data_IF_383063153851
#
_entry.id   IF_383063153851
#
_cell.length_a   1.000
_cell.length_b   1.000
_cell.length_c   1.000
_cell.angle_alpha   90.00
_cell.angle_beta   90.00
_cell.angle_gamma   90.00
#
_symmetry.space_group_name_H-M   'P 1'
#
loop_
_entity.id
_entity.type
_entity.pdbx_description
1 polymer ?
#
# COMPACT_ATOMS: atom_id res chain seq x y z
N UNK A 1 -25.22 -12.66 -11.63
CA UNK A 1 -25.92 -12.17 -11.02
C UNK A 1 -27.76 -12.03 -11.98
N UNK A 2 -28.23 -12.70 -12.51
CA UNK A 2 -29.58 -12.84 -13.89
C UNK A 2 -30.33 -11.47 -13.66
N UNK A 3 -31.01 -11.25 -14.64
CA UNK A 3 -32.09 -10.94 -14.90
C UNK A 3 -32.58 -10.44 -16.27
N UNK A 4 -32.37 -10.95 -17.82
CA UNK A 4 -33.82 -10.24 -18.21
C UNK A 4 -33.80 -11.49 -19.75
N UNK A 5 -34.85 -12.06 -19.68
CA UNK A 5 -35.46 -12.90 -20.51
C UNK A 5 -37.11 -12.09 -20.86
N UNK A 6 -37.03 -11.60 -21.94
CA UNK A 6 -38.37 -11.99 -22.60
C UNK A 6 -38.38 -12.37 -23.94
N UNK A 7 -39.62 -13.77 -24.08
CA UNK A 7 -39.26 -14.70 -25.24
C UNK A 7 -40.10 -13.87 -26.19
N UNK A 8 -40.37 -14.64 -27.84
CA UNK A 8 -40.45 -15.23 -27.97
C UNK A 8 -40.38 -15.65 -29.89
N UNK A 9 -41.10 -16.78 -29.53
CA UNK A 9 -41.30 -17.94 -30.95
C UNK A 9 -40.12 -18.76 -30.68
N UNK A 10 -40.20 -20.20 -30.28
CA UNK A 10 -40.30 -21.48 -30.84
C UNK A 10 -38.87 -21.87 -30.96
N UNK A 11 -38.81 -23.27 -30.04
CA UNK A 11 -37.43 -23.98 -29.92
C UNK A 11 -35.91 -23.61 -30.07
N UNK A 12 -35.28 -22.61 -28.63
CA UNK A 12 -34.61 -22.27 -29.01
C UNK A 12 -33.83 -22.07 -27.62
N UNK A 13 -32.90 -22.35 -26.90
CA UNK A 13 -31.71 -21.93 -26.31
C UNK A 13 -31.38 -20.62 -27.04
N UNK A 14 -30.97 -19.34 -26.02
CA UNK A 14 -30.46 -18.03 -26.79
C UNK A 14 -29.74 -17.94 -27.46
N UNK A 15 -29.65 -17.52 -28.95
CA UNK A 15 -28.11 -17.79 -29.48
C UNK A 15 -27.68 -17.26 -29.09
N UNK A 16 -25.86 -17.72 -28.32
CA UNK A 16 -25.12 -16.69 -27.94
C UNK A 16 -24.44 -15.90 -29.28
N UNK A 17 -24.52 -14.78 -28.76
CA UNK A 17 -24.15 -14.00 -29.95
C UNK A 17 -22.32 -14.38 -29.67
N UNK A 18 -21.92 -14.44 -31.02
CA UNK A 18 -20.25 -14.64 -31.35
C UNK A 18 -19.67 -13.63 -30.34
N UNK A 19 -19.83 -12.26 -30.38
CA UNK A 19 -19.18 -11.56 -29.50
C UNK A 19 -19.23 -11.55 -28.14
N UNK A 20 -20.34 -11.83 -27.53
CA UNK A 20 -20.05 -12.31 -26.28
C UNK A 20 -19.36 -13.99 -25.57
N UNK A 21 -19.06 -14.70 -26.48
CA UNK A 21 -18.16 -15.49 -27.07
C UNK A 21 -16.61 -15.06 -26.36
N UNK A 22 -16.65 -13.70 -27.19
CA UNK A 22 -15.08 -13.13 -26.98
C UNK A 22 -15.08 -12.31 -26.08
N UNK A 23 -16.18 -11.98 -25.45
CA UNK A 23 -16.30 -11.17 -24.00
C UNK A 23 -15.74 -11.98 -23.22
N UNK A 24 -16.94 -13.26 -22.86
CA UNK A 24 -16.26 -13.94 -21.82
C UNK A 24 -14.91 -14.56 -21.88
N UNK A 25 -14.09 -14.70 -22.71
CA UNK A 25 -12.78 -15.11 -23.20
C UNK A 25 -11.61 -14.23 -22.83
N UNK A 26 -12.39 -13.31 -23.09
CA UNK A 26 -11.33 -11.82 -22.45
C UNK A 26 -11.41 -11.70 -21.22
N UNK A 27 -12.60 -11.46 -20.46
CA UNK A 27 -12.84 -11.77 -19.15
C UNK A 27 -12.00 -12.70 -18.61
N UNK A 28 -11.80 -14.60 -18.72
CA UNK A 28 -11.20 -15.52 -18.24
C UNK A 28 -9.91 -15.21 -18.43
N UNK A 29 -9.40 -14.29 -20.00
CA UNK A 29 -8.05 -13.96 -19.75
C UNK A 29 -7.67 -12.82 -18.80
N UNK A 30 -8.23 -11.98 -18.45
CA UNK A 30 -7.96 -10.62 -17.29
C UNK A 30 -7.89 -11.36 -15.60
N UNK A 31 -9.04 -12.24 -15.85
CA UNK A 31 -9.23 -13.30 -14.46
C UNK A 31 -7.66 -14.16 -14.41
N UNK A 32 -7.08 -14.56 -15.50
CA UNK A 32 -6.16 -15.15 -15.30
C UNK A 32 -4.73 -14.47 -14.98
N UNK A 33 -4.75 -12.97 -15.56
CA UNK A 33 -3.93 -12.04 -15.60
C UNK A 33 -4.04 -11.52 -13.65
N UNK A 34 -5.27 -11.86 -13.17
CA UNK A 34 -5.22 -11.10 -11.77
C UNK A 34 -5.56 -11.83 -10.78
N UNK A 35 -5.86 -13.31 -11.06
CA UNK A 35 -5.68 -13.95 -9.86
C UNK A 35 -4.81 -15.32 -9.89
N UNK A 36 -3.65 -15.34 -11.04
CA UNK A 36 -2.63 -16.52 -11.76
C UNK A 36 -1.55 -15.74 -11.18
N UNK A 37 -0.78 -16.15 -9.78
CA UNK A 37 0.48 -15.45 -9.40
C UNK A 37 1.44 -16.99 -9.05
N UNK A 38 1.76 -17.54 -10.28
CA UNK A 38 2.77 -19.02 -10.27
C UNK A 38 4.23 -18.05 -9.58
N UNK A 39 5.10 -18.96 -9.03
CA UNK A 39 6.40 -18.65 -8.75
C UNK A 39 7.54 -18.32 -10.03
N UNK A 40 7.39 -19.34 -11.01
CA UNK A 40 7.86 -18.49 -12.68
C UNK A 40 6.90 -17.77 -12.77
N UNK A 41 7.40 -16.49 -13.51
CA UNK A 41 7.36 -15.46 -14.58
C UNK A 41 6.52 -15.99 -15.50
N UNK A 42 7.79 -16.79 -15.80
CA UNK A 42 7.78 -17.67 -17.74
C UNK A 42 6.20 -17.96 -17.70
N UNK A 43 5.98 -18.95 -16.20
CA UNK A 43 5.02 -19.70 -16.51
C UNK A 43 3.33 -18.59 -16.68
N UNK A 44 3.05 -17.73 -15.95
CA UNK A 44 2.71 -16.54 -16.13
C UNK A 44 2.45 -16.32 -17.55
N UNK A 45 3.59 -15.85 -17.88
CA UNK A 45 3.40 -14.95 -19.43
C UNK A 45 3.46 -15.75 -20.65
N UNK A 46 3.72 -17.30 -20.53
CA UNK A 46 2.94 -18.32 -21.28
C UNK A 46 1.64 -18.91 -21.49
N UNK A 47 1.19 -18.70 -20.28
CA UNK A 47 -0.13 -18.78 -19.79
C UNK A 47 -1.20 -17.77 -20.27
N UNK A 48 -0.40 -16.56 -20.08
CA UNK A 48 -1.30 -15.26 -21.32
C UNK A 48 -1.16 -15.60 -22.49
N UNK A 49 -0.34 -16.02 -22.80
CA UNK A 49 -0.20 -15.87 -24.39
C UNK A 49 -0.92 -17.05 -24.72
N UNK A 50 -0.90 -18.00 -24.66
CA UNK A 50 -2.17 -18.96 -24.66
C UNK A 50 -3.32 -19.16 -25.11
N UNK A 51 -3.94 -18.21 -24.15
CA UNK A 51 -5.43 -17.84 -23.66
C UNK A 51 -5.07 -16.19 -24.50
N UNK A 52 -4.29 -15.20 -24.58
CA UNK A 52 -4.47 -14.41 -25.63
C UNK A 52 -4.56 -14.82 -27.00
N UNK A 53 -3.93 -15.90 -27.88
CA UNK A 53 -3.94 -16.53 -29.11
C UNK A 53 -5.33 -17.01 -29.18
N UNK A 54 -5.73 -17.57 -28.09
CA UNK A 54 -7.23 -18.40 -28.45
C UNK A 54 -8.39 -17.44 -28.66
N UNK A 55 -8.07 -16.24 -27.99
CA UNK A 55 -8.75 -15.07 -27.63
C UNK A 55 -9.13 -13.96 -28.83
N UNK A 56 -7.81 -13.90 -29.57
CA UNK A 56 -7.73 -13.28 -30.80
C UNK A 56 -8.29 -14.56 -31.99
N UNK A 57 -8.36 -15.52 -31.87
CA UNK A 57 -8.75 -16.40 -32.74
C UNK A 57 -10.16 -16.01 -32.65
N UNK A 58 -10.56 -16.06 -32.06
CA UNK A 58 -11.94 -16.12 -31.50
C UNK A 58 -12.89 -14.39 -31.83
N UNK A 59 -11.98 -13.91 -31.81
CA UNK A 59 -12.11 -12.13 -32.45
C UNK A 59 -12.26 -11.77 -34.16
N UNK A 60 -11.41 -12.91 -33.98
CA UNK A 60 -11.58 -13.54 -36.10
C UNK A 60 -12.66 -13.80 -36.72
N UNK A 61 -12.78 -14.78 -35.75
CA UNK A 61 -13.81 -15.81 -36.40
C UNK A 61 -15.74 -15.12 -35.97
N UNK A 62 -15.21 -14.07 -34.99
CA UNK A 62 -16.97 -13.41 -34.57
C UNK A 62 -16.88 -12.48 -35.13
N UNK A 63 -15.92 -11.81 -35.88
CA UNK A 63 -16.03 -10.07 -36.48
C UNK A 63 -15.05 -10.64 -38.00
N UNK A 64 -15.46 -11.24 -38.84
CA UNK A 64 -14.70 -11.58 -39.92
C UNK A 64 -15.14 -10.48 -40.58
N UNK A 65 -14.04 -10.19 -41.96
CA UNK A 65 -13.61 -9.12 -42.88
C UNK A 65 -15.33 -8.26 -43.18
N UNK A 66 -15.96 -9.46 -43.59
CA UNK A 66 -16.95 -9.38 -44.34
C UNK A 66 -17.98 -8.88 -43.00
N UNK A 67 -18.20 -8.86 -42.09
CA UNK A 67 -18.70 -7.77 -40.83
C UNK A 67 -18.44 -6.61 -40.52
N UNK A 68 -16.68 -5.80 -40.86
CA UNK A 68 -16.77 -5.07 -40.92
C UNK A 68 -17.01 -3.67 -41.52
N UNK A 69 -18.27 -3.93 -41.72
CA UNK A 69 -18.85 -3.12 -42.66
C UNK A 69 -19.29 -1.28 -42.11
N UNK A 70 -19.48 -1.55 -41.26
CA UNK A 70 -19.59 0.16 -40.44
C UNK A 70 -18.45 0.47 -39.98
N UNK A 71 -18.12 1.63 -39.25
CA UNK A 71 -16.69 2.19 -38.50
C UNK A 71 -17.33 1.86 -37.08
N UNK A 72 -18.83 1.49 -36.39
CA UNK A 72 -18.79 0.98 -34.93
C UNK A 72 -18.61 -0.30 -34.96
N UNK A 73 -18.66 -1.39 -36.21
CA UNK A 73 -17.96 -2.78 -36.02
C UNK A 73 -16.32 -2.75 -36.31
N UNK A 74 -15.83 -2.26 -37.20
CA UNK A 74 -14.38 -1.56 -36.92
C UNK A 74 -13.45 -0.97 -35.73
N UNK A 75 -14.42 -0.35 -35.33
CA UNK A 75 -14.09 -0.14 -33.98
C UNK A 75 -13.90 -1.07 -32.94
N UNK A 76 -14.84 -1.59 -32.98
CA UNK A 76 -15.25 -2.90 -31.67
C UNK A 76 -14.08 -4.01 -32.16
N UNK A 77 -13.88 -4.40 -33.28
CA UNK A 77 -12.59 -5.32 -33.38
C UNK A 77 -11.58 -4.83 -33.64
N UNK A 78 -10.90 -3.51 -33.82
CA UNK A 78 -9.93 -2.88 -33.28
C UNK A 78 -9.28 -2.46 -31.71
N UNK A 79 -11.04 -2.53 -31.02
CA UNK A 79 -11.09 -2.29 -29.81
C UNK A 79 -10.99 -4.02 -28.84
N UNK A 80 -11.40 -4.95 -28.95
CA UNK A 80 -10.93 -6.18 -28.90
C UNK A 80 -10.05 -6.45 -29.30
N UNK A 81 -8.99 -6.60 -30.47
CA UNK A 81 -7.76 -6.84 -30.47
C UNK A 81 -6.74 -6.22 -29.53
N UNK A 82 -6.81 -4.62 -29.60
CA UNK A 82 -6.00 -3.89 -28.49
C UNK A 82 -6.57 -4.72 -27.04
N UNK A 83 -7.31 -4.54 -26.60
CA UNK A 83 -7.65 -5.47 -25.25
C UNK A 83 -6.95 -6.48 -24.77
N UNK A 84 -7.04 -7.57 -25.87
CA UNK A 84 -6.10 -8.92 -25.40
C UNK A 84 -4.97 -8.45 -25.70
N UNK A 85 -4.17 -7.68 -26.11
CA UNK A 85 -2.71 -7.33 -26.59
C UNK A 85 -2.45 -6.68 -25.52
N UNK A 86 -3.43 -5.87 -24.28
CA UNK A 86 -3.26 -5.36 -23.60
C UNK A 86 -3.05 -6.06 -22.46
N UNK A 87 -2.91 -7.21 -22.52
CA UNK A 87 -3.17 -7.97 -20.93
C UNK A 87 -1.53 -8.36 -20.55
N UNK A 88 -1.01 -7.85 -21.09
CA UNK A 88 0.43 -8.32 -20.90
C UNK A 88 1.28 -7.23 -19.83
N UNK A 89 1.82 -7.49 -19.06
CA UNK A 89 2.88 -6.67 -18.34
C UNK A 89 3.47 -4.80 -18.45
N UNK A 90 3.64 -5.79 -19.64
CA UNK A 90 4.58 -5.07 -20.52
C UNK A 90 4.20 -3.95 -21.91
N UNK A 91 4.94 -2.86 -22.54
CA UNK A 91 4.08 -2.02 -23.34
C UNK A 91 3.78 -2.97 -24.54
N UNK A 92 3.07 -3.04 -25.44
CA UNK A 92 2.92 -3.45 -27.05
C UNK A 92 3.03 -2.58 -27.63
N UNK A 93 3.21 -2.11 -28.82
CA UNK A 93 2.80 -1.14 -29.64
C UNK A 93 1.98 -1.88 -30.49
N UNK A 94 1.86 -3.08 -30.96
CA UNK A 94 0.42 -3.80 -31.60
C UNK A 94 -0.98 -3.25 -30.48
N UNK A 95 -0.84 -2.88 -29.24
CA UNK A 95 -1.99 -3.21 -28.85
C UNK A 95 -2.10 -1.28 -28.95
N UNK A 96 -1.41 -0.66 -28.43
CA UNK A 96 -1.66 1.05 -28.89
C UNK A 96 -2.15 1.15 -30.04
N UNK A 97 -1.54 0.75 -31.39
CA UNK A 97 -1.95 0.70 -32.69
C UNK A 97 -3.52 0.23 -33.10
N UNK A 98 -3.79 -0.95 -32.21
CA UNK A 98 -5.30 -1.42 -32.51
C UNK A 98 -5.50 -0.25 -31.34
N UNK A 99 -5.92 -0.12 -30.25
CA UNK A 99 -6.70 1.08 -29.15
C UNK A 99 -6.56 2.50 -30.19
N UNK A 100 -5.66 3.01 -30.56
CA UNK A 100 -5.50 4.19 -31.14
C UNK A 100 -6.67 4.53 -32.21
N UNK A 101 -6.40 3.42 -33.29
CA UNK A 101 -7.72 2.92 -34.07
C UNK A 101 -9.27 3.48 -33.14
N UNK A 102 -9.51 2.20 -32.50
CA UNK A 102 -10.17 2.19 -32.08
C UNK A 102 -10.85 3.26 -31.32
N UNK A 103 -10.05 4.05 -30.98
CA UNK A 103 -10.32 5.42 -30.16
C UNK A 103 -10.77 6.70 -31.54
N UNK A 104 -10.44 6.46 -32.61
CA UNK A 104 -10.17 7.26 -33.57
C UNK A 104 -11.33 7.08 -34.10
N UNK A 105 -12.52 5.45 -34.60
CA UNK A 105 -13.29 5.17 -35.12
C UNK A 105 -14.57 5.56 -34.42
N UNK A 106 -14.13 5.27 -33.40
CA UNK A 106 -15.34 5.60 -32.23
C UNK A 106 -14.78 6.15 -30.75
N UNK A 107 -15.04 7.68 -30.97
CA UNK A 107 -14.33 8.10 -29.81
C UNK A 107 -15.30 8.25 -28.60
N UNK A 108 -16.59 7.90 -28.63
CA UNK A 108 -17.16 7.54 -27.11
C UNK A 108 -16.87 5.99 -26.46
N UNK A 109 -16.21 5.16 -27.22
CA UNK A 109 -15.86 4.24 -26.63
C UNK A 109 -15.10 4.56 -25.21
N UNK A 110 -15.51 4.75 -23.89
CA UNK A 110 -14.80 5.05 -22.61
C UNK A 110 -13.66 3.93 -22.48
N UNK A 111 -14.27 2.37 -22.72
CA UNK A 111 -13.24 1.23 -22.47
C UNK A 111 -12.08 1.40 -23.94
N UNK A 112 -12.29 1.93 -24.65
CA UNK A 112 -11.16 2.45 -25.54
C UNK A 112 -10.10 2.86 -24.94
N UNK A 113 -10.38 4.02 -24.01
CA UNK A 113 -9.86 5.06 -23.65
C UNK A 113 -8.83 4.58 -22.72
N UNK A 114 -9.44 3.61 -21.92
CA UNK A 114 -9.03 3.25 -20.34
C UNK A 114 -8.20 2.09 -20.84
N UNK A 115 -8.31 1.20 -21.98
CA UNK A 115 -6.98 0.74 -22.31
C UNK A 115 -5.75 1.09 -22.89
N UNK A 116 -6.17 2.24 -23.82
CA UNK A 116 -5.64 2.75 -24.42
C UNK A 116 -4.65 3.80 -23.23
N UNK A 117 -5.30 4.09 -22.50
CA UNK A 117 -4.26 4.93 -21.38
C UNK A 117 -3.48 4.00 -20.84
N UNK A 118 -4.01 3.10 -20.50
CA UNK A 118 -3.01 1.77 -19.69
C UNK A 118 -1.74 1.08 -20.50
N UNK A 119 -2.05 1.11 -21.86
CA UNK A 119 -0.94 0.82 -23.20
C UNK A 119 0.15 2.11 -22.83
N UNK A 120 -0.54 2.74 -22.85
CA UNK A 120 0.77 4.42 -22.78
C UNK A 120 1.12 4.22 -21.51
N UNK A 121 0.61 4.28 -20.33
CA UNK A 121 1.59 4.01 -19.07
C UNK A 121 2.49 2.96 -18.74
N UNK A 122 2.03 2.16 -19.55
CA UNK A 122 3.16 0.69 -19.42
C UNK A 122 4.37 1.43 -21.00
N UNK A 123 4.31 1.97 -21.44
CA UNK A 123 4.79 2.31 -22.78
C UNK A 123 6.18 3.70 -21.80
N UNK A 124 5.34 4.71 -20.28
CA UNK A 124 6.13 5.28 -20.08
C UNK A 124 5.83 6.55 -20.17
N UNK A 125 4.59 7.00 -20.72
CA UNK A 125 3.58 8.46 -21.23
C UNK A 125 2.76 8.59 -20.44
N UNK A 126 3.34 8.83 -19.24
CA UNK A 126 2.24 9.04 -18.27
C UNK A 126 1.52 10.59 -18.04
N UNK A 127 1.89 11.52 -19.23
CA UNK A 127 1.32 13.05 -19.38
C UNK A 127 0.09 12.46 -20.42
N UNK A 128 0.39 11.33 -21.61
CA UNK A 128 -0.08 10.86 -22.74
C UNK A 128 -1.73 9.86 -22.00
N UNK A 129 -0.95 9.02 -20.97
CA UNK A 129 -1.61 8.25 -20.11
C UNK A 129 -3.19 8.80 -19.24
N UNK A 130 -2.43 9.79 -18.82
CA UNK A 130 -3.52 10.95 -18.02
C UNK A 130 -4.50 12.05 -19.01
N UNK A 131 -3.95 12.01 -20.22
CA UNK A 131 -5.06 12.59 -21.23
C UNK A 131 -6.08 11.64 -21.65
N UNK A 132 -5.83 10.23 -21.87
CA UNK A 132 -6.48 9.22 -22.49
C UNK A 132 -7.15 9.17 -20.91
N UNK A 133 -7.34 8.78 -20.42
CA UNK A 133 -7.73 8.30 -19.21
C UNK A 133 -9.29 9.96 -18.74
N UNK A 134 -8.85 10.85 -18.81
CA UNK A 134 -9.68 12.18 -18.91
C UNK A 134 -10.18 12.54 -20.10
N UNK A 135 -9.91 11.71 -21.19
CA UNK A 135 -10.97 11.93 -22.23
C UNK A 135 -12.03 10.94 -21.84
N UNK A 136 -11.71 9.63 -21.52
CA UNK A 136 -12.23 8.59 -21.06
C UNK A 136 -13.65 8.75 -20.12
N UNK A 137 -13.03 10.04 -19.04
CA UNK A 137 -14.47 10.54 -18.47
C UNK A 137 -15.21 11.59 -18.59
N UNK A 138 -14.57 12.21 -20.06
CA UNK A 138 -15.45 13.46 -21.01
C UNK A 138 -16.83 12.67 -21.34
N UNK A 139 -16.81 11.04 -21.22
CA UNK A 139 -17.84 10.46 -21.69
C UNK A 139 -18.82 9.44 -20.74
N UNK A 140 -18.09 10.02 -19.66
CA UNK A 140 -19.25 9.83 -18.33
C UNK A 140 -18.45 9.14 -17.38
N UNK A 141 -19.15 9.46 -16.27
CA UNK A 141 -18.12 8.81 -14.50
C UNK A 141 -18.07 7.40 -14.55
N UNK A 142 -16.91 6.80 -14.72
CA UNK A 142 -16.75 5.62 -14.37
C UNK A 142 -15.79 5.23 -13.20
N UNK A 143 -15.96 4.13 -12.52
CA UNK A 143 -15.35 3.91 -11.32
C UNK A 143 -13.53 3.33 -11.61
N UNK A 144 -14.04 2.54 -12.90
CA UNK A 144 -12.69 1.76 -13.17
C UNK A 144 -12.08 2.98 -13.43
N UNK A 145 -12.24 4.06 -14.64
CA UNK A 145 -11.43 4.51 -15.03
C UNK A 145 -10.67 5.99 -13.73
N UNK A 146 -11.91 6.26 -12.73
CA UNK A 146 -11.76 7.10 -11.56
C UNK A 146 -10.06 6.41 -10.82
N UNK A 147 -10.14 4.82 -10.54
CA UNK A 147 -9.20 4.09 -10.10
C UNK A 147 -8.20 3.77 -10.90
N UNK A 148 -7.92 4.12 -11.69
CA UNK A 148 -6.80 3.96 -12.80
C UNK A 148 -6.07 5.55 -12.85
N UNK A 149 -6.85 6.62 -12.62
CA UNK A 149 -6.19 7.98 -12.76
C UNK A 149 -5.66 8.00 -11.12
N UNK A 150 -6.37 7.60 -10.31
CA UNK A 150 -5.95 7.94 -8.79
C UNK A 150 -4.26 7.08 -8.85
N UNK A 151 -4.48 5.84 -9.47
CA UNK A 151 -3.04 5.06 -9.30
C UNK A 151 -2.13 5.76 -10.40
N UNK A 152 -2.25 5.99 -11.74
CA UNK A 152 -1.12 7.31 -12.04
C UNK A 152 -0.70 8.58 -11.22
N UNK A 153 -1.73 8.95 -11.09
CA UNK A 153 -1.70 10.13 -10.22
C UNK A 153 -0.20 9.66 -9.25
N UNK A 154 -0.16 9.11 -8.48
CA UNK A 154 0.45 7.97 -7.58
C UNK A 154 1.85 8.06 -7.60
N UNK A 155 1.55 7.23 -9.26
CA UNK A 155 3.11 6.82 -10.01
C UNK A 155 3.60 8.34 -10.15
N UNK A 156 2.66 9.32 -10.76
CA UNK A 156 3.64 10.69 -11.46
C UNK A 156 4.07 11.28 -10.12
N UNK A 157 3.51 11.30 -8.56
CA UNK A 157 4.25 11.83 -7.57
C UNK A 157 5.64 11.01 -7.14
N UNK A 158 6.14 9.79 -7.51
CA UNK A 158 7.04 9.56 -7.32
C UNK A 158 8.06 10.20 -8.30
N UNK A 159 7.80 10.49 -9.17
CA UNK A 159 8.55 10.98 -10.11
C UNK A 159 8.88 12.49 -10.95
N UNK A 160 8.09 12.87 -9.81
CA UNK A 160 7.92 14.62 -10.00
C UNK A 160 8.19 15.66 -8.86
N UNK A 161 8.58 16.74 -8.91
CA UNK A 161 8.40 17.41 -7.70
C UNK A 161 7.18 17.67 -6.93
N UNK A 162 5.83 18.02 -7.92
CA UNK A 162 4.70 18.32 -7.08
C UNK A 162 3.82 17.33 -6.27
N UNK A 163 4.67 16.60 -5.76
CA UNK A 163 3.86 15.01 -5.12
C UNK A 163 3.67 15.46 -4.36
N UNK A 164 2.95 16.12 -3.47
CA UNK A 164 1.51 16.52 -2.52
C UNK A 164 0.27 16.88 -3.51
N UNK A 165 0.41 17.45 -4.13
CA UNK A 165 -0.52 17.88 -5.26
C UNK A 165 -1.42 16.49 -6.06
N UNK A 166 -0.46 16.14 -6.73
CA UNK A 166 -0.76 14.86 -7.41
C UNK A 166 -1.31 13.98 -6.84
N UNK A 167 -0.90 13.72 -5.19
CA UNK A 167 -1.74 12.83 -4.17
C UNK A 167 -3.20 13.43 -3.87
N UNK A 168 -3.00 14.50 -3.41
CA UNK A 168 -4.52 15.31 -3.35
C UNK A 168 -5.46 15.00 -4.80
N UNK A 169 -5.07 14.55 -6.09
CA UNK A 169 -5.87 14.70 -6.85
C UNK A 169 -6.12 13.25 -6.88
N UNK A 170 -4.88 12.25 -6.79
CA UNK A 170 -5.51 10.48 -6.26
C UNK A 170 -6.59 10.27 -4.97
N UNK A 171 -6.23 11.37 -4.22
CA UNK A 171 -7.84 11.11 -3.26
C UNK A 171 -8.51 11.25 -3.65
N UNK A 172 -9.16 12.54 -4.27
CA UNK A 172 -10.29 12.76 -5.13
C UNK A 172 -10.76 11.56 -6.10
N UNK A 173 -10.03 11.55 -7.37
CA UNK A 173 -10.59 10.44 -7.77
C UNK A 173 -10.78 8.92 -7.04
N UNK A 174 -10.15 8.55 -6.22
CA UNK A 174 -10.51 7.41 -5.71
C UNK A 174 -11.82 7.12 -4.76
N UNK A 175 -12.19 9.11 -4.16
CA UNK A 175 -13.06 9.04 -3.52
C UNK A 175 -14.82 8.96 -4.76
N UNK A 176 -14.04 9.56 -5.63
CA UNK A 176 -15.00 9.81 -6.38
C UNK A 176 -15.37 8.15 -7.27
N UNK A 177 -14.70 7.44 -7.34
CA UNK A 177 -14.46 5.88 -7.88
C UNK A 177 -15.57 5.65 -6.50
N UNK A 178 -15.12 5.78 -4.77
CA UNK A 178 -15.68 4.64 -4.08
C UNK A 178 -17.85 5.20 -4.05
N UNK A 179 -17.56 6.68 -4.41
CA UNK A 179 -19.29 6.95 -4.06
C UNK A 179 -20.11 6.40 -5.13
N UNK A 180 -19.21 6.44 -6.53
CA UNK A 180 -20.10 5.76 -7.49
C UNK A 180 -20.08 4.10 -7.16
N UNK A 181 -19.72 2.98 -6.39
CA UNK A 181 -20.34 2.06 -5.83
C UNK A 181 -19.32 1.79 -4.56
N UNK A 182 -20.07 2.08 -3.29
CA UNK A 182 -19.36 1.72 -2.08
C UNK A 182 -19.19 0.62 -1.70
N UNK A 183 -19.47 -0.61 -2.13
CA UNK A 183 -19.64 -1.47 -2.46
C UNK A 183 -18.28 -2.48 -3.15
N UNK A 184 -17.85 -1.48 -4.10
CA UNK A 184 -16.48 -2.08 -4.84
C UNK A 184 -15.49 -1.87 -3.95
N UNK A 185 -14.84 -3.23 -3.92
CA UNK A 185 -13.52 -3.07 -2.75
C UNK A 185 -12.43 -2.40 -4.08
N UNK A 186 -11.84 -2.87 -4.90
CA UNK A 186 -10.94 -1.80 -5.88
C UNK A 186 -10.91 -0.83 -5.59
N UNK A 187 -12.26 0.14 -5.35
CA UNK A 187 -12.12 1.72 -5.50
C UNK A 187 -11.87 2.01 -3.89
N UNK A 188 -11.88 1.22 -2.76
CA UNK A 188 -11.83 1.20 -1.59
C UNK A 188 -10.10 1.03 -1.19
N UNK A 189 -9.68 -0.21 -2.49
CA UNK A 189 -8.30 -0.38 -1.97
C UNK A 189 -7.38 0.78 -2.32
N UNK A 190 -7.68 1.39 -3.86
CA UNK A 190 -7.51 2.50 -4.67
C UNK A 190 -7.27 3.93 -3.34
N UNK A 191 -8.52 4.12 -3.25
CA UNK A 191 -8.52 5.26 -1.55
C UNK A 191 -7.44 4.87 -0.57
N UNK A 192 -7.32 3.87 -0.02
CA UNK A 192 -6.60 3.40 1.10
C UNK A 192 -5.08 3.78 0.52
N UNK A 193 -4.44 2.94 -0.35
CA UNK A 193 -3.18 3.35 -1.16
C UNK A 193 -3.15 4.86 -1.43
N UNK A 194 -4.12 6.19 -1.71
CA UNK A 194 -3.79 7.31 -1.59
C UNK A 194 -3.49 8.39 -0.16
N UNK A 195 -4.33 7.22 0.56
CA UNK A 195 -4.42 7.70 1.93
C UNK A 195 -2.97 7.38 2.59
N UNK A 196 -2.34 6.30 2.12
CA UNK A 196 -1.08 5.93 2.48
C UNK A 196 0.30 6.68 1.65
N UNK A 197 -0.17 6.66 0.61
CA UNK A 197 0.79 8.17 -0.33
C UNK A 197 0.83 9.16 0.18
N UNK A 198 0.02 9.63 0.50
CA UNK A 198 -0.59 11.00 1.33
C UNK A 198 0.02 11.29 2.46
N UNK A 199 0.29 10.34 3.53
CA UNK A 199 0.73 10.37 4.76
C UNK A 199 2.33 10.15 4.50
N UNK A 200 2.79 9.63 3.70
CA UNK A 200 4.34 9.83 3.30
C UNK A 200 4.82 11.22 2.34
N UNK A 201 4.25 10.98 2.03
CA UNK A 201 4.30 12.34 0.89
C UNK A 201 4.23 13.60 1.67
N UNK A 202 3.63 13.89 2.74
CA UNK A 202 3.47 14.82 3.51
C UNK A 202 4.38 15.05 4.74
N UNK A 203 5.11 13.84 4.78
CA UNK A 203 6.54 13.99 6.21
C UNK A 203 5.96 13.15 7.06
N UNK A 204 5.00 12.13 6.76
CA UNK A 204 4.60 11.05 7.39
C UNK A 204 3.92 11.27 8.92
N UNK A 205 3.64 12.67 9.25
CA UNK A 205 2.86 12.96 10.46
C UNK A 205 1.41 12.99 10.39
N UNK A 206 0.61 12.90 9.96
CA UNK A 206 -0.77 13.08 9.71
C UNK A 206 -0.64 11.23 9.79
N UNK A 207 -1.33 11.09 11.40
CA UNK A 207 -1.28 9.72 11.84
C UNK A 207 -2.81 9.53 11.25
N UNK A 208 -3.98 10.44 10.90
CA UNK A 208 -5.63 10.64 10.31
C UNK A 208 -4.98 9.79 8.87
N UNK A 209 -4.23 10.28 8.42
CA UNK A 209 -4.15 9.80 7.11
C UNK A 209 -4.39 8.44 6.80
N UNK A 210 -3.09 7.86 7.42
CA UNK A 210 -2.79 6.65 7.85
C UNK A 210 -4.21 5.58 8.60
N UNK A 211 -4.46 6.50 9.53
CA UNK A 211 -5.78 5.50 9.75
C UNK A 211 -6.97 5.07 8.61
N UNK A 212 -7.09 6.51 7.94
CA UNK A 212 -7.97 6.57 6.74
C UNK A 212 -7.53 5.50 6.25
N UNK A 213 -6.42 5.13 5.90
CA UNK A 213 -5.64 4.23 4.73
C UNK A 213 -6.17 2.75 5.37
N UNK A 214 -6.10 2.38 6.66
CA UNK A 214 -6.78 1.56 7.07
C UNK A 214 -7.87 0.96 6.88
N UNK A 215 -8.57 2.01 7.29
CA UNK A 215 -10.35 2.08 7.39
C UNK A 215 -10.36 1.88 5.77
N UNK A 216 -10.03 2.40 4.47
CA UNK A 216 -10.13 2.07 3.58
C UNK A 216 -9.86 0.34 2.89
N UNK A 217 -8.86 0.05 3.63
CA UNK A 217 -8.54 -1.51 3.00
C UNK A 217 -8.92 -2.44 4.04
N UNK A 218 -10.14 -2.01 5.35
CA UNK A 218 -10.90 -2.60 5.97
C UNK A 218 -12.27 -3.07 5.32
N UNK A 219 -12.75 -2.18 4.62
CA UNK A 219 -13.79 -1.66 3.51
C UNK A 219 -13.05 -2.67 2.60
N UNK A 220 -12.48 -2.82 1.93
CA UNK A 220 -12.05 -3.22 0.75
C UNK A 220 -12.10 -4.84 0.89
N UNK A 221 -11.47 -5.03 1.70
CA UNK A 221 -11.68 -6.99 2.15
C UNK A 221 -12.96 -7.41 2.72
N UNK A 222 -14.09 -6.53 2.64
CA UNK A 222 -15.26 -6.90 2.40
C UNK A 222 -15.61 -7.10 1.40
N UNK A 223 -15.06 -7.07 0.44
CA UNK A 223 -15.76 -7.41 -1.12
C UNK A 223 -14.81 -9.02 -0.88
N UNK A 224 -15.80 -9.72 -1.91
CA UNK A 224 -15.05 -11.70 -1.98
C UNK A 224 -13.96 -11.35 -3.05
N UNK A 225 -13.58 -10.59 -4.52
CA UNK A 225 -13.16 -10.47 -4.89
C UNK A 225 -11.68 -9.63 -4.65
N UNK A 226 -11.79 -8.73 -3.54
CA UNK A 226 -10.64 -8.21 -3.19
C UNK A 226 -9.93 -9.37 -2.01
N UNK A 227 -10.04 -10.50 -1.68
CA UNK A 227 -10.03 -11.62 -0.83
C UNK A 227 -8.55 -12.10 -1.55
N UNK A 228 -8.91 -12.16 -3.09
CA UNK A 228 -7.85 -12.76 -3.64
C UNK A 228 -6.52 -11.66 -4.14
N UNK A 229 -6.69 -10.30 -3.42
CA UNK A 229 -5.82 -9.30 -3.95
C UNK A 229 -4.81 -9.36 -3.16
N UNK A 230 -3.50 -9.82 -3.73
CA UNK A 230 -1.89 -10.03 -2.80
C UNK A 230 -1.92 -8.41 -2.48
N UNK A 231 -1.62 -7.78 -3.31
CA UNK A 231 -1.65 -6.53 -3.04
C UNK A 231 -2.27 -5.92 -1.80
N UNK A 232 -3.73 -5.97 -2.04
CA UNK A 232 -4.46 -5.34 -0.39
C UNK A 232 -3.51 -5.80 0.42
N UNK A 233 -3.69 -6.97 0.72
CA UNK A 233 -2.79 -7.58 2.02
C UNK A 233 -1.26 -7.04 2.57
N UNK A 234 -0.58 -6.60 1.44
CA UNK A 234 0.59 -6.75 1.58
C UNK A 234 0.55 -5.05 1.91
N UNK A 235 -0.34 -3.89 1.11
CA UNK A 235 -0.03 -3.18 1.41
C UNK A 235 -0.96 -2.40 3.02
N UNK A 236 -1.88 -2.93 3.09
CA UNK A 236 -2.71 -2.89 4.82
C UNK A 236 -1.64 -3.62 5.94
N UNK A 237 -0.66 -4.60 5.21
CA UNK A 237 0.19 -4.96 6.19
C UNK A 237 1.17 -4.13 6.18
N UNK A 238 1.97 -2.96 5.35
CA UNK A 238 2.56 -1.81 5.23
C UNK A 238 2.48 -0.94 6.59
N UNK A 239 0.83 -0.80 5.70
CA UNK A 239 0.87 0.26 6.98
C UNK A 239 0.52 -0.06 8.34
N UNK A 240 -0.05 -1.09 8.65
CA UNK A 240 0.10 -2.28 10.04
C UNK A 240 1.56 -2.26 10.48
N UNK A 241 2.70 -2.36 9.70
CA UNK A 241 4.36 -2.16 10.25
C UNK A 241 4.48 -0.91 10.67
N UNK A 242 4.05 -0.04 9.82
CA UNK A 242 4.36 1.79 10.36
C UNK A 242 3.97 1.76 11.22
N UNK A 243 2.76 1.60 11.85
CA UNK A 243 2.36 1.35 13.32
C UNK A 243 2.17 0.74 14.02
N UNK A 244 3.27 -0.21 13.97
CA UNK A 244 3.97 -0.97 15.10
C UNK A 244 2.77 -1.89 15.59
N UNK A 245 1.52 -1.99 14.45
CA UNK A 245 0.96 -3.56 14.57
C UNK A 245 1.02 -4.73 14.20
N UNK A 246 2.14 -5.41 14.64
CA UNK A 246 2.65 -6.03 14.31
C UNK A 246 2.17 -7.44 14.01
N UNK A 247 1.69 -7.93 14.75
CA UNK A 247 0.85 -8.89 14.46
C UNK A 247 -0.13 -9.09 13.28
N UNK A 248 -1.07 -7.63 13.01
CA UNK A 248 -1.59 -7.57 11.96
C UNK A 248 -0.40 -7.82 10.90
N UNK A 249 -0.10 -6.92 10.65
CA UNK A 249 1.57 -6.85 9.62
C UNK A 249 1.89 -8.07 9.28
N UNK A 250 2.31 -8.96 10.55
CA UNK A 250 2.59 -10.66 10.35
C UNK A 250 1.71 -11.52 9.59
N UNK A 251 0.07 -11.54 9.75
CA UNK A 251 -0.67 -11.80 9.01
C UNK A 251 -0.81 -11.84 7.87
N UNK A 252 -0.83 -10.21 7.51
CA UNK A 252 -1.15 -9.40 6.31
C UNK A 252 -0.20 -10.31 5.40
N UNK A 253 1.56 -10.04 5.45
CA UNK A 253 1.98 -9.89 4.88
C UNK A 253 2.14 -11.95 4.53
N UNK A 254 2.27 -12.62 5.46
CA UNK A 254 1.41 -13.99 5.18
C UNK A 254 0.77 -14.19 4.41
N UNK A 255 -0.40 -13.39 4.34
CA UNK A 255 -1.49 -13.99 3.66
C UNK A 255 -1.14 -13.15 1.76
N UNK A 256 -0.41 -12.21 1.85
CA UNK A 256 0.20 -11.65 0.73
C UNK A 256 1.27 -12.48 0.21
N UNK A 257 1.97 -13.07 0.91
CA UNK A 257 3.32 -13.79 0.35
C UNK A 257 2.72 -15.73 -0.51
N UNK A 258 1.42 -16.12 0.70
CA UNK A 258 1.04 -16.83 0.00
C UNK A 258 -0.09 -17.02 -1.18
N UNK A 259 -0.28 -15.52 -1.27
CA UNK A 259 -1.02 -15.60 -3.06
C UNK A 259 -0.52 -15.47 -3.76
N UNK A 260 0.60 -14.44 -3.92
CA UNK A 260 1.71 -13.97 -4.78
C UNK A 260 3.52 -14.25 -4.07
N UNK A 261 3.71 -15.09 -4.20
CA UNK A 261 5.28 -15.91 -4.11
C UNK A 261 6.32 -14.77 -4.72
N UNK A 262 5.99 -13.81 -5.77
CA UNK A 262 6.73 -12.84 -6.32
C UNK A 262 6.47 -11.81 -5.76
N UNK A 263 5.78 -11.43 -4.74
CA UNK A 263 6.14 -10.04 -3.40
C UNK A 263 7.14 -10.34 -3.09
N UNK A 264 7.57 -11.35 -3.07
CA UNK A 264 8.46 -11.60 -1.55
C UNK A 264 8.11 -11.14 0.15
N UNK A 265 7.01 -11.10 0.00
CA UNK A 265 6.01 -10.96 1.54
C UNK A 265 6.67 -11.45 2.75
N UNK A 266 7.00 -12.39 2.56
CA UNK A 266 8.07 -13.50 3.35
C UNK A 266 9.48 -13.17 3.71
N UNK A 267 9.84 -11.85 3.22
CA UNK A 267 11.06 -11.76 3.78
C UNK A 267 10.86 -10.64 4.53
N UNK A 268 9.60 -9.82 4.05
CA UNK A 268 8.61 -9.14 5.58
C UNK A 268 8.63 -9.59 6.68
N UNK A 269 8.06 -10.59 6.95
CA UNK A 269 7.49 -11.23 8.14
C UNK A 269 9.33 -11.82 8.49
N UNK A 270 9.99 -12.36 7.52
CA UNK A 270 11.16 -12.67 8.60
C UNK A 270 11.91 -11.70 9.46
N UNK A 271 11.76 -10.17 8.20
CA UNK A 271 12.58 -9.18 9.13
C UNK A 271 12.09 -8.72 10.23
N UNK A 272 10.65 -8.66 10.39
CA UNK A 272 9.50 -8.38 11.34
C UNK A 272 9.57 -9.35 12.72
N UNK A 273 9.46 -10.89 12.54
CA UNK A 273 10.18 -12.13 13.25
C UNK A 273 11.86 -11.45 13.87
N UNK A 274 12.47 -11.57 13.44
CA UNK A 274 14.22 -10.97 13.95
C UNK A 274 14.31 -9.79 14.27
N UNK A 275 12.89 -9.02 14.26
CA UNK A 275 13.34 -7.64 14.68
C UNK A 275 12.45 -7.86 16.16
N UNK A 276 11.56 -8.28 16.64
CA UNK A 276 10.45 -8.64 17.32
C UNK A 276 11.67 -9.65 18.79
N UNK A 277 12.06 -10.78 17.95
CA UNK A 277 13.34 -11.98 18.81
C UNK A 277 14.44 -10.76 19.40
N UNK A 278 14.94 -9.93 18.62
CA UNK A 278 15.71 -8.64 19.23
C UNK A 278 15.25 -8.37 20.48
N UNK A 279 13.86 -7.56 20.22
CA UNK A 279 14.11 -6.86 21.40
C UNK A 279 13.51 -7.60 22.71
N UNK A 280 12.97 -8.25 22.56
CA UNK A 280 12.55 -9.56 23.48
C UNK A 280 14.08 -9.53 23.88
N UNK A 281 14.56 -10.12 23.24
CA UNK A 281 15.87 -10.62 23.89
C UNK A 281 16.96 -9.83 24.77
N UNK A 282 16.53 -8.00 23.91
CA UNK A 282 17.46 -7.28 24.53
C UNK A 282 17.10 -6.76 25.67
N UNK A 283 15.79 -6.89 25.98
CA UNK A 283 15.19 -6.51 26.72
C UNK A 283 15.24 -7.29 28.15
N UNK A 284 15.11 -8.42 28.01
CA UNK A 284 15.47 -9.93 29.13
C UNK A 284 16.90 -9.58 29.21
N UNK A 285 17.86 -8.85 28.72
CA UNK A 285 19.68 -9.17 28.63
C UNK A 285 19.53 -7.93 30.18
N UNK A 286 18.58 -7.02 29.70
CA UNK A 286 18.63 -5.66 30.96
C UNK A 286 18.13 -6.10 32.07
N UNK A 287 16.99 -7.29 32.34
CA UNK A 287 16.33 -7.24 33.49
C UNK A 287 17.26 -7.89 34.64
N UNK A 288 17.91 -7.33 35.61
CA UNK A 288 18.59 -7.32 36.73
C UNK A 288 20.18 -7.21 36.73
N UNK A 289 20.34 -6.53 35.64
CA UNK A 289 21.79 -6.09 35.50
C UNK A 289 22.49 -5.12 36.33
N UNK A 290 22.97 -5.31 37.31
CA UNK A 290 23.91 -4.64 38.39
C UNK A 290 24.52 -3.87 37.87
N UNK A 291 24.83 -3.05 36.84
CA UNK A 291 25.43 -2.14 36.26
C UNK A 291 24.50 -0.77 35.48
N UNK A 292 22.98 -1.03 36.15
CA UNK A 292 22.41 -0.01 35.65
C UNK A 292 22.18 1.08 37.30
N UNK A 293 22.40 0.52 38.09
CA UNK A 293 22.50 1.76 39.42
C UNK A 293 23.35 2.70 39.09
N UNK A 294 24.50 2.77 38.83
CA UNK A 294 25.47 4.03 38.74
C UNK A 294 25.18 4.83 37.66
N UNK A 295 24.46 4.42 36.42
CA UNK A 295 23.50 4.84 35.17
C UNK A 295 22.78 5.34 35.26
N UNK A 296 21.84 4.81 35.99
CA UNK A 296 20.45 5.66 36.68
C UNK A 296 20.86 6.57 37.86
N UNK A 297 21.83 7.08 38.59
CA UNK A 297 21.77 7.90 39.31
C UNK A 297 21.66 9.23 38.77
N UNK A 298 22.27 9.38 37.83
CA UNK A 298 22.55 10.42 36.49
C UNK A 298 21.39 11.51 36.12
N UNK A 299 20.20 10.42 36.42
CA UNK A 299 19.03 11.20 35.76
C UNK A 299 17.80 11.31 36.86
N UNK A 300 18.26 11.81 38.62
CA UNK A 300 17.56 12.73 38.99
C UNK A 300 18.19 14.16 39.08
N UNK A 301 19.18 14.82 38.71
CA UNK A 301 19.51 16.27 38.19
C UNK A 301 19.09 16.86 37.40
N UNK A 302 17.88 15.97 36.63
CA UNK A 302 17.25 16.84 35.68
C UNK A 302 16.42 17.77 36.27
N UNK A 303 16.95 19.46 35.94
CA UNK A 303 16.25 20.66 36.03
C UNK A 303 15.57 21.15 34.59
N UNK A 304 14.81 20.45 34.02
CA UNK A 304 14.31 20.95 32.82
C UNK A 304 13.08 22.02 33.17
N UNK A 305 13.88 23.50 32.82
CA UNK A 305 12.16 24.44 32.42
C UNK A 305 11.74 23.67 31.18
N UNK A 306 10.42 23.04 31.77
CA UNK A 306 9.25 22.01 31.29
C UNK A 306 7.72 22.30 31.42
N UNK A 307 7.21 22.47 31.46
CA UNK A 307 5.87 22.80 31.18
C UNK A 307 5.23 21.14 31.34
N UNK A 308 6.24 20.29 31.54
CA UNK A 308 5.54 19.24 31.03
C UNK A 308 5.52 17.92 32.98
N UNK A 309 5.09 17.68 33.03
CA UNK A 309 5.00 16.73 34.43
C UNK A 309 6.10 15.20 34.55
N UNK A 310 7.29 15.25 34.92
CA UNK A 310 8.19 14.20 34.60
C UNK A 310 7.35 13.10 35.62
N UNK A 311 6.90 11.95 34.77
CA UNK A 311 6.87 10.91 35.02
C UNK A 311 7.34 9.89 34.93
N UNK A 312 7.43 8.24 35.13
CA UNK A 312 7.57 7.25 35.38
C UNK A 312 7.11 6.53 34.87
N UNK A 313 7.73 5.16 34.06
CA UNK A 313 7.20 4.28 32.82
C UNK A 313 5.91 4.05 33.33
N UNK A 314 6.20 3.63 34.94
CA UNK A 314 4.50 2.56 34.87
C UNK A 314 3.41 3.80 35.44
N UNK A 315 3.09 4.65 34.89
CA UNK A 315 2.27 5.84 35.38
C UNK A 315 1.46 6.18 34.15
N UNK A 316 2.53 5.60 33.14
CA UNK A 316 1.83 5.86 31.53
C UNK A 316 0.40 5.34 31.03
N UNK A 317 -0.80 5.86 30.27
CA UNK A 317 -1.21 4.96 30.12
C UNK A 317 -1.58 4.68 28.00
N UNK A 318 -1.95 3.98 28.04
CA UNK A 318 -2.11 3.60 26.47
C UNK A 318 -2.26 4.46 25.50
N UNK A 319 -1.75 4.62 24.69
CA UNK A 319 -1.55 6.30 23.72
C UNK A 319 -1.17 7.25 24.30
N UNK A 320 -1.22 8.32 23.75
CA UNK A 320 -0.70 9.85 23.98
C UNK A 320 -1.05 10.19 25.22
N UNK A 321 0.48 10.53 26.27
CA UNK A 321 0.34 11.37 27.27
C UNK A 321 0.51 12.59 27.35
N UNK A 322 -0.63 13.82 27.59
CA UNK A 322 -0.24 14.75 27.15
C UNK A 322 0.30 15.62 28.38
N UNK A 323 0.92 16.32 28.38
CA UNK A 323 1.94 17.30 29.13
C UNK A 323 2.84 16.74 30.67
N UNK A 324 2.91 15.35 29.78
CA UNK A 324 4.15 14.84 30.84
C UNK A 324 5.55 14.19 29.75
N UNK A 325 6.18 14.58 30.71
CA UNK A 325 7.46 13.54 30.09
C UNK A 325 8.21 12.55 31.14
N UNK A 326 8.81 11.91 30.20
CA UNK A 326 9.80 10.98 30.75
C UNK A 326 11.00 10.71 30.74
N UNK A 327 11.75 10.63 31.46
CA UNK A 327 13.36 10.75 31.12
C UNK A 327 14.01 9.52 31.44
N UNK A 328 14.99 9.23 30.57
CA UNK A 328 15.66 7.47 30.13
C UNK A 328 16.77 7.34 30.05
N UNK A 329 17.73 6.32 30.28
CA UNK A 329 19.11 6.07 29.77
C UNK A 329 18.84 5.28 28.51
N UNK A 330 19.67 5.55 28.02
CA UNK A 330 19.56 4.59 26.54
C UNK A 330 20.62 3.92 27.00
N UNK A 331 19.98 2.45 26.97
CA UNK A 331 20.90 1.14 27.14
C UNK A 331 21.71 0.30 25.75
N UNK A 332 21.24 0.45 24.78
CA UNK A 332 21.43 -0.39 23.94
C UNK A 332 20.83 0.45 22.92
N UNK A 333 21.31 0.27 21.38
CA UNK A 333 20.95 0.16 19.86
C UNK A 333 20.40 -0.91 19.53
N UNK A 334 19.21 -1.33 18.76
CA UNK A 334 18.96 -2.52 18.55
C UNK A 334 18.86 -2.66 17.20
N UNK A 335 19.90 -3.21 16.58
CA UNK A 335 20.27 -3.03 14.93
C UNK A 335 19.29 -4.21 14.59
N UNK A 336 18.85 -3.65 13.34
CA UNK A 336 17.48 -4.65 12.27
C UNK A 336 17.91 -4.04 11.05
N UNK A 337 17.37 -4.03 9.87
CA UNK A 337 17.40 -4.16 8.82
C UNK A 337 16.89 -3.36 7.96
N UNK A 338 15.81 -2.52 8.42
CA UNK A 338 15.11 -1.59 8.08
C UNK A 338 15.91 0.16 8.17
N UNK A 339 15.30 1.25 7.20
CA UNK A 339 15.95 2.22 7.80
C UNK A 339 15.45 3.08 8.88
N UNK A 340 14.00 2.98 8.68
CA UNK A 340 13.35 3.10 10.33
C UNK A 340 12.13 2.57 10.70
N UNK A 341 11.73 2.47 11.95
CA UNK A 341 12.23 3.30 12.63
C UNK A 341 13.68 2.74 13.21
N UNK A 342 14.13 3.92 13.94
CA UNK A 342 15.39 3.11 15.25
C UNK A 342 14.91 2.47 16.40
N UNK A 343 15.40 1.46 16.50
CA UNK A 343 14.81 1.28 18.00
C UNK A 343 16.12 1.33 19.19
N UNK A 344 15.90 1.33 20.98
CA UNK A 344 16.57 1.61 21.24
C UNK A 344 15.78 0.95 22.81
N UNK A 345 17.01 -0.05 23.18
CA UNK A 345 16.14 0.21 25.18
C UNK A 345 16.31 0.81 25.67
N UNK A 346 15.83 1.19 26.63
CA UNK A 346 15.57 2.54 27.68
C UNK A 346 15.13 2.51 28.66
N UNK A 347 15.81 2.94 29.82
CA UNK A 347 15.76 2.28 31.14
C UNK A 347 15.39 3.95 32.23
N UNK A 348 13.95 3.57 32.67
CA UNK A 348 13.97 5.13 33.75
C UNK A 348 14.34 4.58 34.90
N UNK A 349 14.40 6.20 35.77
CA UNK A 349 14.44 5.80 37.06
C UNK A 349 13.99 5.00 38.00
N UNK A 350 13.01 3.97 37.42
CA UNK A 350 12.89 2.87 38.85
C UNK A 350 13.06 2.00 37.96
N UNK A 351 14.07 1.75 37.24
CA UNK A 351 14.67 0.65 36.61
C UNK A 351 13.58 0.35 35.55
N UNK A 352 12.79 0.96 34.97
CA UNK A 352 11.80 -0.03 34.22
C UNK A 352 12.19 0.37 32.58
N UNK A 353 13.01 -1.01 31.73
CA UNK A 353 13.30 -1.16 30.80
C UNK A 353 11.86 -1.23 29.76
N UNK A 354 12.18 -0.11 28.67
CA UNK A 354 11.07 -0.28 27.55
C UNK A 354 11.97 0.27 25.93
N UNK A 355 11.27 -0.03 25.08
CA UNK A 355 11.78 0.31 23.59
C UNK A 355 11.17 1.14 23.43
N UNK A 356 12.24 1.98 22.66
CA UNK A 356 12.29 3.20 22.02
C UNK A 356 12.23 3.13 21.02
N UNK A 357 10.84 3.32 19.95
CA UNK A 357 11.05 3.68 18.68
C UNK A 357 10.50 4.62 18.24
N UNK A 358 12.32 5.21 17.12
CA UNK A 358 12.58 6.04 17.01
C UNK A 358 12.39 7.00 14.97
N UNK A 359 10.99 7.67 14.88
CA UNK A 359 10.90 7.36 13.27
C UNK A 359 11.35 8.87 12.97
N UNK A 360 11.90 9.12 11.86
CA UNK A 360 12.08 10.55 11.69
C UNK A 360 13.65 11.39 12.08
N UNK A 361 14.46 10.35 12.78
CA UNK A 361 15.63 10.36 13.02
C UNK A 361 16.90 9.57 12.96
N UNK A 362 17.77 10.32 12.39
CA UNK A 362 18.70 9.55 11.94
C UNK A 362 19.35 8.40 13.27
N UNK A 363 20.03 7.33 13.16
CA UNK A 363 20.60 6.81 14.00
C UNK A 363 21.50 6.99 14.51
N UNK A 364 22.29 7.66 14.21
CA UNK A 364 23.40 8.08 14.63
C UNK A 364 23.30 9.54 16.09
N UNK A 365 22.20 9.99 15.57
CA UNK A 365 21.62 11.03 16.77
C UNK A 365 21.46 10.66 18.00
N UNK A 366 21.89 9.56 18.11
CA UNK A 366 21.33 8.95 19.92
C UNK A 366 22.17 7.68 20.00
N UNK A 367 22.72 7.36 21.32
CA UNK A 367 24.15 6.94 21.79
C UNK A 367 23.72 6.70 23.00
N UNK A 368 24.42 4.94 22.89
CA UNK A 368 24.51 4.03 24.15
C UNK A 368 24.98 5.40 25.44
N UNK A 369 24.39 5.33 26.43
CA UNK A 369 24.60 6.03 28.03
C UNK A 369 24.14 7.49 27.14
N UNK A 370 23.46 7.70 26.42
CA UNK A 370 22.73 9.19 26.20
C UNK A 370 21.92 9.08 27.02
N UNK A 371 21.16 10.15 27.25
CA UNK A 371 20.04 10.34 28.40
C UNK A 371 18.92 10.80 27.38
N UNK A 372 17.55 10.30 27.23
CA UNK A 372 16.39 10.98 26.19
C UNK A 372 15.77 11.56 27.18
N UNK A 373 14.90 12.32 26.69
CA UNK A 373 13.72 13.53 27.56
C UNK A 373 12.68 13.33 26.80
N UNK A 374 11.80 12.49 26.84
CA UNK A 374 10.62 12.12 25.47
C UNK A 374 9.41 12.85 26.25
N UNK A 375 8.93 14.04 25.34
CA UNK A 375 7.88 14.86 25.46
C UNK A 375 6.56 14.33 25.22
N UNK A 376 5.56 14.20 25.43
CA UNK A 376 4.21 13.99 25.31
C UNK A 376 4.13 12.64 24.90
N UNK A 377 4.42 11.34 25.72
CA UNK A 377 5.29 10.10 25.08
C UNK A 377 3.90 9.43 24.55
N UNK A 378 3.79 8.90 23.46
CA UNK A 378 2.84 7.64 22.89
C UNK A 378 3.39 6.59 23.66
N UNK A 379 2.84 6.09 24.58
CA UNK A 379 2.87 5.00 25.72
C UNK A 379 2.22 4.10 25.05
N UNK A 380 3.01 2.08 24.72
CA UNK A 380 2.40 0.95 24.01
C UNK A 380 2.53 0.14 25.21
N UNK A 381 1.80 -0.88 25.01
CA UNK A 381 1.86 -2.04 25.49
C UNK A 381 1.81 -2.79 24.00
N UNK A 382 2.88 -3.47 24.18
CA UNK A 382 2.84 -4.71 22.78
C UNK A 382 2.56 -5.65 23.23
N UNK A 383 1.68 -6.36 23.21
CA UNK A 383 1.41 -8.32 23.62
C UNK A 383 0.63 -8.75 22.11
N UNK A 384 1.48 -9.67 21.96
CA UNK A 384 1.12 -10.24 20.47
C UNK A 384 1.69 -12.02 20.67
N UNK A 385 1.19 -12.52 20.12
CA UNK A 385 1.56 -13.61 19.79
C UNK A 385 1.84 -14.20 18.31
N UNK A 386 2.97 -14.40 17.84
CA UNK A 386 3.28 -15.11 16.66
C UNK A 386 3.67 -16.83 16.42
N UNK A 387 2.88 -17.33 15.70
CA UNK A 387 3.11 -18.60 15.77
C UNK A 387 3.05 -19.29 16.92
N UNK A 388 3.75 -20.15 17.71
CA UNK A 388 4.19 -20.75 18.90
C UNK A 388 4.98 -19.58 19.63
N UNK A 389 5.17 -18.16 19.68
CA UNK A 389 6.27 -17.66 20.29
C UNK A 389 4.80 -16.10 20.73
N UNK A 390 5.30 -15.89 22.15
CA UNK A 390 4.62 -15.02 22.45
C UNK A 390 5.63 -13.72 23.23
N UNK A 391 5.67 -12.46 22.47
CA UNK A 391 6.27 -11.38 22.85
C UNK A 391 5.37 -10.23 23.78
N UNK A 392 6.20 -9.64 24.67
CA UNK A 392 5.52 -9.20 25.66
C UNK A 392 6.40 -7.61 25.74
N UNK A 393 6.12 -6.71 25.54
CA UNK A 393 7.11 -5.30 25.73
C UNK A 393 6.41 -3.98 26.16
N UNK A 394 6.66 -3.09 26.91
CA UNK A 394 6.74 -1.84 26.84
C UNK A 394 7.27 -0.68 25.85
N UNK A 395 6.24 -0.04 25.24
CA UNK A 395 7.13 1.08 24.10
C UNK A 395 6.62 2.28 24.36
N UNK A 396 7.64 3.44 23.80
CA UNK A 396 7.54 4.68 23.65
C UNK A 396 7.46 4.78 21.88
N UNK A 397 6.89 5.82 21.42
CA UNK A 397 7.24 5.96 19.47
C UNK A 397 7.63 7.63 19.49
N UNK A 398 8.54 7.52 19.05
CA UNK A 398 8.48 9.35 18.75
C UNK A 398 8.61 9.24 16.72
N UNK A 399 7.64 10.68 16.84
CA UNK A 399 7.43 10.54 15.38
C UNK A 399 8.64 11.19 15.06
N UNK A 400 8.33 12.70 15.95
CA UNK A 400 9.38 13.58 15.07
C UNK A 400 10.56 14.44 16.74
N UNK A 401 11.26 15.05 16.11
CA UNK A 401 12.36 15.35 16.74
C UNK A 401 12.04 16.41 18.40
N UNK A 402 11.20 17.26 17.58
CA UNK A 402 10.67 17.59 18.61
C UNK A 402 10.15 16.99 20.09
N UNK A 403 9.80 15.66 20.15
CA UNK A 403 9.18 15.31 20.97
C UNK A 403 10.38 14.35 21.78
N UNK A 404 11.77 14.36 21.49
CA UNK A 404 12.88 13.76 22.24
C UNK A 404 13.69 15.02 22.50
N UNK A 405 14.24 14.78 23.48
CA UNK A 405 15.63 15.79 23.84
C UNK A 405 17.02 14.91 24.03
N UNK A 406 18.14 15.09 23.84
CA UNK A 406 19.03 14.07 23.77
C UNK A 406 19.60 15.18 25.16
N UNK A 407 20.57 14.62 25.78
CA UNK A 407 21.78 15.22 26.68
C UNK A 407 20.66 16.71 27.00
N UNK A 408 19.67 16.99 27.27
CA UNK A 408 18.90 18.48 27.53
C UNK A 408 18.81 19.08 26.33
N UNK A 409 19.26 18.36 25.41
CA UNK A 409 19.29 19.16 23.96
C UNK A 409 18.69 18.84 22.84
N UNK A 410 17.98 19.66 22.20
CA UNK A 410 17.24 19.07 20.82
C UNK A 410 17.91 18.87 19.55
N UNK A 411 17.19 17.80 19.15
CA UNK A 411 18.50 17.10 17.84
C UNK A 411 18.24 18.39 16.90
N UNK A 412 19.61 18.46 16.36
CA UNK A 412 20.12 19.38 15.31
C UNK A 412 19.11 18.87 13.99
N UNK A 413 18.48 20.15 13.40
CA UNK A 413 17.83 19.71 12.16
C UNK A 413 18.51 18.45 10.96
N UNK A 414 19.72 18.43 10.98
CA UNK A 414 20.84 17.69 10.59
C UNK A 414 20.63 16.15 10.60
N UNK A 415 19.77 15.62 12.09
CA UNK A 415 19.68 14.48 12.39
C UNK A 415 18.11 13.80 11.92
N UNK A 416 17.43 15.11 11.35
CA UNK A 416 16.00 14.55 10.86
C UNK A 416 16.11 13.92 9.62
N UNK A 417 15.48 12.99 9.12
CA UNK A 417 15.22 11.85 8.28
C UNK A 417 13.80 12.15 7.83
N UNK A 418 13.09 11.86 6.71
CA UNK A 418 12.10 11.72 6.25
C UNK A 418 11.69 10.55 6.03
N UNK A 419 10.77 9.78 6.44
CA UNK A 419 10.35 8.29 5.86
C UNK A 419 9.66 8.32 4.65
N UNK A 420 10.37 7.87 3.84
CA UNK A 420 9.62 7.49 2.73
C UNK A 420 9.30 5.76 1.95
N UNK A 421 7.86 5.53 2.35
CA UNK A 421 7.24 4.35 1.76
C UNK A 421 6.53 4.54 0.56
N UNK A 422 6.33 3.87 -0.50
CA UNK A 422 5.96 3.73 -1.63
C UNK A 422 4.64 2.47 -0.95
N UNK A 423 3.42 2.66 -1.40
CA UNK A 423 2.58 1.97 -1.73
C UNK A 423 2.72 0.72 -3.04
N UNK A 424 2.93 -0.64 -3.14
CA UNK A 424 2.54 -1.18 -3.95
C UNK A 424 2.04 -1.00 -4.94
N UNK A 425 2.40 -0.65 -6.32
CA UNK A 425 2.00 -0.29 -7.84
C UNK A 425 1.79 -1.36 -8.63
N UNK A 426 1.37 -2.32 -8.62
CA UNK A 426 1.47 -3.26 -9.35
C UNK A 426 0.09 -2.85 -10.48
N UNK A 427 0.42 -2.19 -11.85
CA UNK A 427 -0.59 -2.38 -12.85
C UNK A 427 -1.34 -3.09 -13.32
#
# INVERSE_FOLDING_TARGET
MAQLVETTGSSGLPEISPIWIVEVAIDELYDIRDTFFPKDQMEKTARLQKYADAALALVETAIPQELRKSTSQRAQYEFLRGKILDVFPYYQKEAEDHLSKAVKLNPSLADAWLCLGNCIWKKGDLPSSKNCFSLALSKGPNKKILCQLSMLERSMAQAMENQVHLVDESIQHAKAAVMLDVKDGNSWYNLGNAYLTSFFVTGAWDHAKLQQSLKAYQNAEKDELMKLSPDLYFNCATANKYLENYERALHGFEAAAFKDPGLNADKEVRKIVVLLDKLDNSLKGQAGSKRLAPLLASLGEVTLISTHKKVNLNILTQGLNKAVMIVGKVLLFVKHDDIAPSYYVVCDSNQCCFILSVYGVHQDAIKEGDRVTLLEPFYRINDLTWKQKHYQFNSIRVDFVEQILVNENALAPRHTVRASIHAQLKS
#
